data_IF_562906820863
#
_entry.id   IF_562906820863
#
_cell.length_a   1.000
_cell.length_b   1.000
_cell.length_c   1.000
_cell.angle_alpha   90.00
_cell.angle_beta   90.00
_cell.angle_gamma   90.00
#
_symmetry.space_group_name_H-M   'P 1'
#
loop_
_entity.id
_entity.type
_entity.pdbx_description
1 polymer ?
#
# COMPACT_ATOMS: atom_id res chain seq x y z
N UNK A 1 13.01 -8.13 5.37
CA UNK A 1 12.29 -7.60 4.17
C UNK A 1 12.68 -6.31 3.66
N UNK A 2 12.33 -5.29 4.40
CA UNK A 2 12.71 -3.57 4.20
C UNK A 2 13.76 -3.48 3.70
N UNK A 3 15.15 -3.29 4.08
CA UNK A 3 16.75 -3.50 3.53
C UNK A 3 16.70 -4.35 1.90
N UNK A 4 16.18 -5.15 2.03
CA UNK A 4 15.91 -5.93 0.48
C UNK A 4 14.94 -5.32 -0.13
N UNK A 5 13.61 -4.71 -0.02
CA UNK A 5 12.84 -3.56 -0.65
C UNK A 5 13.47 -2.77 -1.33
N UNK A 6 14.09 -2.04 -0.26
CA UNK A 6 14.57 -0.62 -0.63
C UNK A 6 15.85 -0.59 -1.55
N UNK A 7 16.63 -1.69 -1.35
CA UNK A 7 17.88 -2.03 -2.56
C UNK A 7 16.99 -2.70 -3.60
N UNK A 8 15.91 -3.05 -3.97
CA UNK A 8 15.24 -3.23 -4.94
C UNK A 8 14.56 -2.04 -5.49
N UNK A 9 14.11 -1.29 -4.88
CA UNK A 9 13.97 -0.14 -5.03
C UNK A 9 14.74 0.73 -5.76
N UNK A 10 16.21 0.67 -5.48
CA UNK A 10 16.93 1.89 -6.08
C UNK A 10 17.22 1.05 -7.57
N UNK A 11 17.60 -0.15 -7.12
CA UNK A 11 17.99 -0.84 -8.63
C UNK A 11 17.15 -0.45 -9.67
N UNK A 12 15.79 -0.36 -9.44
CA UNK A 12 14.48 -0.30 -10.20
C UNK A 12 14.60 1.72 -10.54
N UNK A 13 15.28 1.87 -10.24
CA UNK A 13 15.48 3.82 -10.33
C UNK A 13 14.31 3.90 -9.76
N UNK A 14 13.41 3.43 -9.00
CA UNK A 14 12.21 4.27 -8.16
C UNK A 14 11.87 4.92 -6.74
N UNK A 15 13.16 4.33 -6.47
CA UNK A 15 13.84 4.69 -4.56
C UNK A 15 12.91 5.83 -4.21
N UNK A 16 12.40 6.59 -4.92
CA UNK A 16 11.93 8.06 -3.98
C UNK A 16 10.25 8.10 -4.66
N UNK A 17 9.69 6.93 -5.08
CA UNK A 17 8.46 6.81 -5.28
C UNK A 17 7.45 6.65 -4.46
N UNK A 18 7.38 5.08 -3.32
CA UNK A 18 7.22 5.04 -2.22
C UNK A 18 7.63 5.86 -1.13
N UNK A 19 6.82 6.44 -0.37
CA UNK A 19 7.66 7.46 0.76
C UNK A 19 7.20 6.78 2.09
N UNK A 20 5.78 5.76 2.05
CA UNK A 20 5.60 5.01 3.15
C UNK A 20 6.11 4.00 4.08
N UNK A 21 5.93 3.82 5.29
CA UNK A 21 6.58 2.13 5.78
C UNK A 21 8.20 1.75 5.38
N UNK A 22 8.84 3.31 4.81
CA UNK A 22 10.47 2.59 4.65
C UNK A 22 11.18 3.24 5.76
N UNK A 23 12.29 2.39 6.75
CA UNK A 23 13.32 2.80 7.29
C UNK A 23 14.89 3.24 6.29
N UNK A 24 14.87 3.52 4.99
CA UNK A 24 15.65 4.13 4.55
C UNK A 24 16.11 5.83 4.36
N UNK A 25 15.29 7.02 4.95
CA UNK A 25 15.11 7.90 4.89
C UNK A 25 15.06 8.51 6.28
N UNK A 26 16.25 8.37 7.07
CA UNK A 26 15.94 8.59 8.54
C UNK A 26 15.90 10.36 8.55
N UNK A 27 15.10 10.78 9.59
CA UNK A 27 14.86 12.19 9.84
C UNK A 27 13.69 13.33 8.84
N UNK A 28 12.98 12.02 7.79
CA UNK A 28 12.19 12.73 7.19
C UNK A 28 10.72 11.81 7.61
N UNK A 29 9.74 12.65 7.50
CA UNK A 29 8.48 12.72 7.79
C UNK A 29 7.69 13.05 6.34
N UNK A 30 6.10 12.46 7.09
CA UNK A 30 4.92 12.83 5.97
C UNK A 30 5.04 14.12 5.42
N UNK A 31 5.66 15.42 6.40
CA UNK A 31 5.42 17.00 5.93
C UNK A 31 6.56 17.09 4.65
N UNK A 32 7.79 16.16 5.31
CA UNK A 32 9.00 16.75 4.09
C UNK A 32 8.75 15.73 2.81
N UNK A 33 8.30 15.01 2.74
CA UNK A 33 7.45 13.96 1.47
C UNK A 33 6.42 15.31 0.66
N UNK A 34 5.51 15.89 1.10
CA UNK A 34 4.76 17.08 1.17
C UNK A 34 5.13 18.08 0.93
N UNK A 35 5.93 18.43 1.35
CA UNK A 35 7.12 19.76 0.89
C UNK A 35 7.95 19.63 -0.32
N UNK A 36 8.12 18.50 -0.62
CA UNK A 36 8.52 17.85 -1.88
C UNK A 36 8.23 18.23 -2.97
N UNK A 37 6.73 17.63 -2.62
CA UNK A 37 5.65 17.93 -3.86
C UNK A 37 5.35 19.05 -4.12
N UNK A 38 4.81 20.17 -3.22
CA UNK A 38 4.66 21.63 -2.99
C UNK A 38 5.93 22.51 -3.45
N UNK A 39 6.90 22.15 -3.49
CA UNK A 39 8.06 22.69 -4.05
C UNK A 39 8.63 22.36 -5.40
N UNK A 40 7.94 21.70 -6.06
CA UNK A 40 8.04 21.22 -7.13
C UNK A 40 6.99 21.90 -8.21
N UNK A 41 5.45 21.70 -7.53
CA UNK A 41 4.23 22.42 -7.99
C UNK A 41 4.50 23.86 -8.14
N UNK A 42 4.98 24.40 -7.25
CA UNK A 42 5.72 26.11 -7.07
C UNK A 42 6.57 26.09 -8.15
N UNK A 43 7.38 25.58 -9.21
CA UNK A 43 8.30 26.13 -9.74
C UNK A 43 7.89 25.50 -11.81
N UNK A 44 6.59 24.91 -11.10
CA UNK A 44 5.56 24.86 -12.50
C UNK A 44 5.30 26.02 -12.78
N UNK A 45 4.76 26.36 -14.04
CA UNK A 45 4.10 27.53 -14.40
C UNK A 45 2.71 27.34 -14.33
N UNK A 46 2.41 25.92 -15.17
CA UNK A 46 1.37 25.25 -15.02
C UNK A 46 1.41 23.78 -14.51
N UNK A 47 0.52 23.36 -13.59
CA UNK A 47 0.67 21.57 -13.53
C UNK A 47 -0.74 21.63 -13.67
N UNK A 48 -0.99 19.62 -14.17
CA UNK A 48 -1.91 18.78 -13.62
C UNK A 48 -1.53 17.96 -13.04
N UNK A 49 -2.18 18.35 -11.84
CA UNK A 49 -2.17 17.43 -10.18
C UNK A 49 -3.22 16.79 -10.50
N UNK A 50 -3.23 15.39 -10.26
CA UNK A 50 -4.06 14.10 -9.70
C UNK A 50 -3.70 13.47 -8.13
N UNK A 51 -4.66 13.25 -7.88
CA UNK A 51 -4.66 12.68 -6.39
C UNK A 51 -5.42 11.88 -6.31
N UNK A 52 -5.26 10.63 -5.56
CA UNK A 52 -6.06 9.64 -5.49
C UNK A 52 -5.56 8.50 -5.10
N UNK A 53 -6.65 7.57 -4.38
CA UNK A 53 -6.47 6.55 -3.24
C UNK A 53 -6.89 4.73 -3.55
N UNK A 54 -6.23 4.07 -3.52
CA UNK A 54 -6.74 3.15 -3.46
C UNK A 54 -7.57 2.56 -2.66
N UNK A 55 -9.25 2.09 -3.19
CA UNK A 55 -9.94 2.17 -2.16
C UNK A 55 -9.87 0.57 -1.95
N UNK A 56 -10.01 -0.13 -0.73
CA UNK A 56 -9.68 -1.58 -0.06
C UNK A 56 -8.58 -1.72 -0.06
N UNK A 57 -7.25 -1.26 0.06
CA UNK A 57 -5.88 -1.50 -0.87
C UNK A 57 -5.72 -2.73 -0.26
N UNK A 58 -5.54 -3.54 0.91
CA UNK A 58 -5.29 -4.35 2.10
C UNK A 58 -6.34 -5.26 1.64
N UNK A 59 -7.61 -5.33 1.46
CA UNK A 59 -8.67 -5.87 1.19
C UNK A 59 -8.46 -6.93 -0.03
N UNK A 60 -7.80 -6.01 -1.18
CA UNK A 60 -7.82 -6.17 -2.39
C UNK A 60 -5.93 -7.21 -2.49
N UNK A 61 -5.60 -7.14 -1.88
CA UNK A 61 -3.93 -7.92 -2.71
C UNK A 61 -4.34 -8.82 -2.84
N UNK A 62 -4.00 -9.38 -4.09
CA UNK A 62 -3.74 -11.19 -4.63
C UNK A 62 -2.62 -11.70 -3.96
N UNK A 63 -2.48 -12.86 -3.28
CA UNK A 63 -1.47 -13.50 -2.34
C UNK A 63 -0.76 -14.08 -3.55
N UNK A 64 -0.95 -14.76 -4.49
CA UNK A 64 -0.35 -15.23 -6.12
C UNK A 64 0.77 -14.55 -6.39
N UNK A 65 -0.11 -13.30 -6.65
CA UNK A 65 0.76 -12.18 -7.20
C UNK A 65 2.05 -10.98 -6.21
N UNK A 66 1.32 -11.41 -5.11
CA UNK A 66 2.19 -10.91 -3.75
C UNK A 66 3.49 -12.03 -3.29
N UNK A 67 3.23 -12.55 -3.64
CA UNK A 67 4.14 -14.18 -3.45
C UNK A 67 5.48 -14.01 -4.45
N UNK A 68 5.18 -14.02 -5.75
CA UNK A 68 5.57 -13.53 -6.87
C UNK A 68 6.81 -12.24 -6.92
N UNK A 69 6.09 -11.18 -6.17
CA UNK A 69 7.13 -10.11 -6.09
C UNK A 69 8.11 -9.99 -4.96
N UNK A 70 7.41 -10.90 -3.69
CA UNK A 70 8.50 -11.66 -2.69
C UNK A 70 9.36 -11.78 -3.23
N UNK A 71 9.33 -13.43 -4.13
CA UNK A 71 10.18 -13.79 -5.04
C UNK A 71 11.22 -12.68 -5.39
N UNK A 72 10.84 -11.78 -6.47
CA UNK A 72 11.67 -11.09 -7.55
C UNK A 72 12.63 -10.08 -5.80
N UNK A 73 11.59 -9.52 -4.72
CA UNK A 73 12.43 -8.50 -4.18
C UNK A 73 13.88 -9.26 -3.18
N UNK A 74 13.65 -10.95 -3.19
CA UNK A 74 14.66 -11.33 -2.58
C UNK A 74 15.49 -11.99 -3.18
N UNK A 75 15.23 -12.27 -4.28
CA UNK A 75 16.13 -12.62 -5.94
C UNK A 75 16.11 -14.30 -5.41
N UNK A 76 15.02 -14.55 -5.66
CA UNK A 76 15.36 -16.15 -5.20
C UNK A 76 13.73 -16.63 -6.35
N UNK A 77 13.75 -18.27 -6.53
CA UNK A 77 12.84 -18.80 -6.89
C UNK A 77 11.58 -19.22 -6.26
N UNK A 78 12.04 -19.71 -5.62
CA UNK A 78 11.25 -20.12 -4.11
C UNK A 78 11.30 -19.39 -3.11
N UNK A 79 10.30 -19.10 -1.87
CA UNK A 79 10.71 -18.53 -1.03
C UNK A 79 11.46 -19.35 0.25
N UNK A 80 12.22 -19.26 0.74
CA UNK A 80 13.00 -19.71 2.23
C UNK A 80 11.39 -20.17 2.97
N UNK A 81 12.15 -21.29 4.03
CA UNK A 81 11.42 -21.68 4.94
C UNK A 81 10.63 -20.56 5.80
N UNK A 82 11.27 -19.56 5.85
CA UNK A 82 11.29 -18.27 7.31
C UNK A 82 10.50 -17.37 6.46
N UNK A 83 10.64 -17.30 5.16
CA UNK A 83 9.91 -16.36 4.55
C UNK A 83 8.87 -16.30 4.06
N UNK A 84 8.35 -17.91 3.96
CA UNK A 84 7.22 -18.82 3.60
C UNK A 84 5.99 -19.00 4.57
N UNK A 85 6.84 -19.26 5.79
CA UNK A 85 6.04 -19.25 7.30
C UNK A 85 5.48 -17.61 7.23
N UNK A 86 6.29 -16.37 7.22
CA UNK A 86 5.66 -15.02 7.37
C UNK A 86 4.40 -14.86 6.41
N UNK A 87 5.06 -15.35 4.94
CA UNK A 87 3.99 -14.95 3.84
C UNK A 87 2.87 -15.88 4.40
N UNK A 88 2.58 -17.15 4.49
CA UNK A 88 1.61 -18.11 5.05
C UNK A 88 0.65 -16.99 6.43
N UNK A 89 1.73 -16.40 7.24
CA UNK A 89 0.65 -16.00 8.48
C UNK A 89 0.34 -15.12 8.07
N UNK A 90 0.79 -14.21 7.18
CA UNK A 90 0.03 -12.59 6.61
C UNK A 90 -1.78 -13.17 5.83
N UNK A 91 -1.35 -14.26 5.00
CA UNK A 91 -2.19 -14.78 3.82
C UNK A 91 -2.85 -15.11 4.38
N UNK A 92 -3.20 -16.21 5.06
CA UNK A 92 -4.46 -17.23 6.06
C UNK A 92 -4.11 -16.82 7.93
N UNK A 93 -4.29 -15.70 8.09
CA UNK A 93 -4.62 -14.78 9.40
C UNK A 93 -6.19 -14.98 9.30
N UNK A 94 -6.24 -15.27 10.99
CA UNK A 94 -7.40 -15.66 11.82
C UNK A 94 -7.93 -14.30 12.40
N UNK A 95 -9.22 -14.09 12.35
CA UNK A 95 -9.96 -12.95 12.62
C UNK A 95 -11.09 -12.86 13.48
N UNK A 96 -11.48 -12.79 14.81
CA UNK A 96 -13.16 -12.02 15.25
C UNK A 96 -13.07 -10.77 14.89
N UNK A 97 -14.63 -10.60 14.90
CA UNK A 97 -15.60 -9.52 14.02
C UNK A 97 -15.34 -8.88 15.51
N UNK A 98 -15.79 -7.71 15.47
CA UNK A 98 -15.58 -6.34 16.56
C UNK A 98 -17.04 -6.61 17.77
N UNK A 99 -17.95 -7.22 16.37
CA UNK A 99 -19.26 -7.05 17.18
C UNK A 99 -19.92 -8.12 17.46
N UNK A 100 -18.82 -9.90 17.84
CA UNK A 100 -18.77 -10.58 18.44
C UNK A 100 -18.63 -10.64 20.04
N UNK A 101 -17.56 -9.98 20.00
CA UNK A 101 -16.61 -9.02 21.16
C UNK A 101 -17.76 -8.06 21.49
N UNK A 102 -18.16 -7.13 21.64
CA UNK A 102 -19.34 -6.27 21.97
C UNK A 102 -20.59 -7.38 23.05
N UNK A 103 -21.09 -8.72 22.11
CA UNK A 103 -21.80 -9.28 22.32
C UNK A 103 -21.72 -9.88 23.60
N UNK A 104 -20.86 -10.50 23.45
CA UNK A 104 -20.46 -11.45 24.30
C UNK A 104 -19.96 -10.56 26.05
N UNK A 105 -19.18 -9.67 25.73
CA UNK A 105 -19.22 -8.66 26.32
C UNK A 105 -20.59 -7.96 27.30
N UNK A 106 -21.02 -7.50 26.40
CA UNK A 106 -22.34 -7.11 26.51
C UNK A 106 -22.02 -5.52 26.81
N UNK A 107 -20.53 -5.25 26.04
CA UNK A 107 -20.62 -3.34 26.15
C UNK A 107 -20.08 -3.40 24.83
N UNK A 108 -20.29 -1.93 24.69
CA UNK A 108 -20.19 -0.80 23.64
C UNK A 108 -18.35 -0.75 23.69
N UNK A 109 -18.34 -0.93 21.96
CA UNK A 109 -16.93 -0.87 21.56
C UNK A 109 -16.10 0.29 22.55
N UNK A 110 -16.77 1.74 22.47
CA UNK A 110 -15.99 3.16 23.39
C UNK A 110 -15.56 2.28 24.55
N UNK A 111 -16.37 1.54 25.34
CA UNK A 111 -15.88 1.16 26.78
C UNK A 111 -15.47 0.25 27.14
N UNK A 112 -15.29 -0.68 25.89
CA UNK A 112 -14.20 -1.70 26.02
C UNK A 112 -12.78 -0.99 25.39
N UNK A 113 -12.04 0.06 24.92
CA UNK A 113 -11.04 0.50 25.23
C UNK A 113 -10.20 0.88 25.94
N UNK A 114 -11.21 1.08 27.44
CA UNK A 114 -10.87 0.75 28.70
C UNK A 114 -9.86 -0.17 29.35
N UNK A 115 -10.59 -0.85 28.96
CA UNK A 115 -9.89 -2.77 29.28
C UNK A 115 -8.84 -3.39 28.75
N UNK A 116 -7.45 -3.18 29.93
CA UNK A 116 -6.95 -3.74 29.97
C UNK A 116 -6.59 -5.26 28.31
N UNK A 117 -7.59 -5.65 28.77
CA UNK A 117 -7.81 -7.16 28.08
C UNK A 117 -9.25 -7.30 28.04
N UNK A 118 -9.66 -7.87 26.93
CA UNK A 118 -11.47 -8.32 26.84
C UNK A 118 -11.15 -9.51 27.18
N UNK A 119 -10.71 -10.64 27.53
CA UNK A 119 -11.06 -12.15 28.04
C UNK A 119 -9.91 -12.67 28.86
N UNK A 120 -10.04 -12.84 30.03
CA UNK A 120 -8.94 -14.09 30.34
C UNK A 120 -8.88 -15.57 29.50
N UNK A 121 -7.37 -16.04 29.59
CA UNK A 121 -7.29 -16.88 28.74
C UNK A 121 -8.27 -18.06 28.12
N UNK A 122 -9.04 -18.78 29.37
CA UNK A 122 -10.15 -19.82 29.19
C UNK A 122 -11.02 -19.20 28.51
N UNK A 123 -11.76 -17.74 29.09
CA UNK A 123 -12.95 -17.26 28.25
C UNK A 123 -12.22 -17.08 26.89
N UNK A 124 -11.23 -16.82 26.18
CA UNK A 124 -10.81 -16.43 24.91
C UNK A 124 -10.69 -18.10 24.38
N UNK A 125 -10.53 -18.52 24.96
CA UNK A 125 -10.20 -20.29 24.36
C UNK A 125 -12.04 -20.45 23.95
N UNK A 126 -12.78 -20.47 24.63
CA UNK A 126 -14.29 -20.84 24.48
C UNK A 126 -14.84 -19.79 23.57
N UNK A 127 -14.28 -18.26 23.09
CA UNK A 127 -14.92 -17.20 22.77
C UNK A 127 -14.24 -17.88 21.10
N UNK A 128 -12.98 -18.07 21.03
CA UNK A 128 -12.62 -18.26 19.81
C UNK A 128 -13.18 -19.82 19.05
N UNK A 129 -13.64 -20.78 19.91
CA UNK A 129 -14.23 -21.68 19.16
C UNK A 129 -15.47 -21.75 18.90
N UNK A 130 -16.19 -20.57 18.98
CA UNK A 130 -17.57 -19.99 18.23
C UNK A 130 -17.17 -18.60 17.32
N UNK A 131 -16.62 -17.91 17.24
CA UNK A 131 -16.12 -16.74 16.53
C UNK A 131 -14.97 -16.48 15.80
N UNK A 132 -14.11 -17.65 15.65
CA UNK A 132 -12.99 -17.14 15.10
C UNK A 132 -12.90 -17.82 13.40
N UNK A 133 -13.07 -16.42 12.54
CA UNK A 133 -13.02 -16.80 11.21
C UNK A 133 -11.58 -16.89 10.84
N UNK A 134 -11.32 -17.89 9.42
CA UNK A 134 -10.21 -17.94 8.88
C UNK A 134 -10.20 -16.64 7.41
N UNK A 135 -9.31 -16.59 6.74
CA UNK A 135 -8.92 -16.04 5.76
C UNK A 135 -8.94 -16.99 4.81
N UNK A 136 -9.82 -17.62 4.60
CA UNK A 136 -10.00 -18.79 3.00
C UNK A 136 -9.91 -18.12 1.93
N UNK A 137 -9.81 -16.88 1.69
CA UNK A 137 -9.60 -16.29 0.16
C UNK A 137 -8.12 -16.62 -0.16
N UNK A 138 -7.88 -16.37 -1.83
CA UNK A 138 -6.75 -16.19 -1.86
C UNK A 138 -6.16 -14.79 -2.29
N UNK A 139 -6.73 -13.31 -1.88
CA UNK A 139 -6.61 -12.21 -1.77
C UNK A 139 -6.56 -11.53 -0.33
N UNK A 140 -6.29 -10.74 0.32
CA UNK A 140 -6.64 -9.73 1.35
C UNK A 140 -5.46 -10.29 2.34
N UNK A 141 -4.66 -9.63 2.93
CA UNK A 141 -3.80 -8.91 4.07
C UNK A 141 -4.23 -8.44 5.32
N UNK A 142 -4.07 -8.28 6.36
CA UNK A 142 -4.01 -7.96 7.84
C UNK A 142 -3.81 -6.55 7.68
N UNK A 143 -4.46 -5.36 7.76
CA UNK A 143 -3.86 -3.85 7.81
C UNK A 143 -3.27 -3.89 9.88
N UNK A 144 -2.47 -2.72 9.63
CA UNK A 144 -1.83 -2.91 11.05
C UNK A 144 -0.60 -3.55 11.13
N UNK A 145 -0.27 -4.60 10.82
CA UNK A 145 1.04 -4.96 11.06
C UNK A 145 2.28 -4.60 10.26
N UNK A 146 3.29 -4.39 10.81
CA UNK A 146 4.51 -4.22 10.23
C UNK A 146 5.44 -4.69 8.69
N UNK A 147 4.76 -5.89 8.97
CA UNK A 147 5.19 -6.95 7.61
C UNK A 147 3.90 -6.60 6.75
N UNK A 148 2.51 -6.38 7.01
CA UNK A 148 1.71 -6.02 6.12
C UNK A 148 2.22 -4.78 5.30
N UNK A 149 2.48 -3.80 6.07
CA UNK A 149 3.19 -2.70 5.46
C UNK A 149 4.42 -2.80 4.26
N UNK A 150 5.10 -3.44 4.57
CA UNK A 150 5.90 -4.28 3.77
C UNK A 150 5.91 -4.57 2.61
N UNK A 151 4.51 -5.98 2.50
CA UNK A 151 4.30 -6.48 1.64
C UNK A 151 3.54 -5.05 0.61
N UNK A 152 2.66 -4.72 1.12
CA UNK A 152 2.05 -3.68 0.33
C UNK A 152 2.66 -3.11 -0.36
N UNK A 153 3.99 -2.24 -0.06
CA UNK A 153 5.11 -1.71 -0.68
C UNK A 153 5.50 -2.62 -1.79
N UNK A 154 6.10 -3.89 -1.43
CA UNK A 154 6.22 -4.88 -2.51
C UNK A 154 5.25 -4.83 -3.37
N UNK A 155 4.00 -5.42 -3.34
CA UNK A 155 2.77 -5.70 -4.46
C UNK A 155 2.93 -4.93 -5.36
N UNK A 156 2.73 -3.38 -4.72
CA UNK A 156 3.22 -1.83 -5.74
C UNK A 156 4.39 -1.43 -6.89
N UNK A 157 5.12 -2.73 -6.80
CA UNK A 157 6.28 -2.41 -7.53
C UNK A 157 6.12 -2.04 -9.13
N UNK A 158 5.90 -2.54 -9.49
CA UNK A 158 5.57 -2.94 -10.98
C UNK A 158 4.70 -2.16 -11.49
N UNK A 159 3.71 -1.63 -10.37
CA UNK A 159 2.48 -0.63 -10.93
C UNK A 159 3.66 1.17 -11.08
N UNK A 160 4.20 0.90 -9.63
CA UNK A 160 5.26 2.29 -9.02
C UNK A 160 6.35 2.46 -10.50
N UNK A 161 6.78 1.27 -10.96
CA UNK A 161 7.84 1.51 -11.84
C UNK A 161 7.10 2.03 -13.29
N UNK A 162 5.99 1.61 -13.52
CA UNK A 162 4.95 1.73 -14.87
C UNK A 162 4.85 3.24 -14.91
N UNK A 163 4.10 3.74 -13.94
CA UNK A 163 3.74 4.95 -13.36
C UNK A 163 4.72 6.02 -13.77
N UNK A 164 5.37 5.59 -12.52
CA UNK A 164 7.32 6.66 -12.37
C UNK A 164 7.71 6.80 -13.85
N UNK A 165 7.96 5.51 -15.11
CA UNK A 165 8.61 5.81 -15.72
C UNK A 165 7.83 6.82 -16.82
N UNK A 166 6.77 6.91 -17.08
CA UNK A 166 5.65 7.28 -17.89
C UNK A 166 5.57 8.73 -17.48
N UNK A 167 5.26 8.92 -15.97
CA UNK A 167 5.11 10.77 -15.55
C UNK A 167 6.91 11.04 -15.41
N UNK A 168 7.35 10.91 -15.84
CA UNK A 168 9.34 11.54 -15.77
C UNK A 168 9.41 11.21 -17.04
N UNK A 169 8.95 10.60 -17.93
CA UNK A 169 8.77 11.06 -19.48
C UNK A 169 7.92 12.19 -19.70
N UNK A 170 7.34 12.96 -19.09
CA UNK A 170 6.59 13.79 -19.14
C UNK A 170 7.08 15.33 -18.07
N UNK A 171 8.36 14.83 -17.58
CA UNK A 171 8.92 16.18 -16.80
C UNK A 171 8.18 16.18 -15.45
N UNK A 172 7.27 15.13 -14.93
CA UNK A 172 6.25 15.21 -14.23
C UNK A 172 7.11 14.29 -12.81
N UNK A 173 6.37 14.39 -11.55
CA UNK A 173 7.15 13.68 -10.33
C UNK A 173 5.42 12.95 -10.23
N UNK A 174 6.18 11.26 -9.55
CA UNK A 174 5.25 10.51 -8.87
C UNK A 174 5.21 10.17 -7.37
N UNK A 175 4.12 10.56 -6.38
CA UNK A 175 4.22 9.87 -5.20
C UNK A 175 3.35 9.43 -4.04
N UNK A 176 3.77 7.76 -3.67
CA UNK A 176 2.53 6.97 -3.06
C UNK A 176 3.08 6.56 -1.66
N UNK A 177 2.09 7.30 -0.94
CA UNK A 177 1.99 7.08 0.58
C UNK A 177 1.41 5.68 0.73
N UNK A 178 1.48 4.63 1.17
CA UNK A 178 0.50 3.46 0.91
C UNK A 178 0.03 3.40 -0.24
N UNK A 179 -1.20 3.58 -0.03
CA UNK A 179 -2.52 3.25 -1.28
C UNK A 179 -2.68 4.84 -1.60
N UNK A 180 -2.25 6.19 -0.73
CA UNK A 180 -2.86 7.51 -1.36
C UNK A 180 -1.85 7.58 -2.61
N UNK A 181 -1.98 7.98 -3.58
CA UNK A 181 -0.80 8.87 -4.91
C UNK A 181 -1.08 9.86 -5.14
N UNK A 182 0.14 10.61 -5.24
CA UNK A 182 -0.15 12.09 -5.95
C UNK A 182 0.92 12.39 -7.41
N UNK A 183 0.16 12.58 -8.52
CA UNK A 183 1.14 13.20 -9.70
C UNK A 183 1.04 13.92 -10.07
N UNK A 184 2.22 15.13 -10.47
CA UNK A 184 2.61 15.76 -10.85
C UNK A 184 2.68 16.11 -12.11
N UNK A 185 2.50 16.78 -13.38
CA UNK A 185 2.91 16.93 -14.82
C UNK A 185 2.85 18.48 -15.07
N UNK A 186 4.04 19.36 -15.15
CA UNK A 186 4.16 20.35 -16.08
C UNK A 186 3.51 20.37 -16.92
N UNK A 187 2.54 21.56 -17.35
CA UNK A 187 1.70 21.80 -18.71
C UNK A 187 1.90 23.22 -19.32
N UNK A 188 2.06 22.86 -20.25
CA UNK A 188 1.97 24.68 -21.08
C UNK A 188 0.41 25.00 -21.15
N UNK A 189 -0.21 26.29 -21.53
CA UNK A 189 -1.04 26.98 -22.13
C UNK A 189 -1.46 26.16 -23.22
N UNK A 190 -0.76 26.32 -24.35
CA UNK A 190 -1.17 25.43 -25.54
C UNK A 190 -1.58 23.81 -25.05
N UNK A 191 -1.07 23.31 -24.36
CA UNK A 191 -1.29 21.87 -23.94
C UNK A 191 -2.88 22.18 -23.05
N UNK A 192 -2.97 22.63 -21.94
CA UNK A 192 -4.22 22.74 -21.23
C UNK A 192 -5.54 23.24 -22.44
N UNK A 193 -5.37 23.93 -23.60
CA UNK A 193 -6.33 23.93 -24.66
C UNK A 193 -6.51 23.43 -25.31
N UNK A 194 -5.59 22.52 -25.39
CA UNK A 194 -5.79 20.82 -25.86
C UNK A 194 -6.42 19.85 -25.55
N UNK A 195 -8.00 19.64 -25.90
CA UNK A 195 -8.77 18.22 -24.85
C UNK A 195 -8.26 16.94 -25.19
N UNK A 196 -7.37 17.12 -26.43
CA UNK A 196 -6.58 15.05 -26.26
C UNK A 196 -5.74 15.18 -25.77
N UNK A 197 -4.78 16.05 -24.98
CA UNK A 197 -3.86 16.13 -23.58
C UNK A 197 -4.64 15.53 -22.55
N UNK A 198 -5.67 16.60 -22.00
CA UNK A 198 -6.14 16.37 -21.02
C UNK A 198 -7.24 15.15 -21.62
N UNK A 199 -7.78 14.40 -22.18
CA UNK A 199 -8.32 12.77 -22.65
C UNK A 199 -6.92 12.05 -22.47
N UNK A 200 -5.51 12.10 -22.94
CA UNK A 200 -4.30 11.10 -23.35
C UNK A 200 -4.07 10.62 -21.88
N UNK A 201 -3.81 11.98 -20.81
CA UNK A 201 -3.40 11.82 -19.25
C UNK A 201 -4.57 11.06 -18.65
N UNK A 202 -5.92 11.47 -18.88
CA UNK A 202 -7.17 10.85 -18.03
C UNK A 202 -6.51 9.10 -18.44
N UNK A 203 -7.06 8.77 -19.95
CA UNK A 203 -7.20 7.49 -20.03
C UNK A 203 -6.14 6.61 -19.87
N UNK A 204 -4.56 7.19 -19.78
CA UNK A 204 -3.65 6.56 -19.53
C UNK A 204 -3.19 6.36 -18.21
N UNK A 205 -4.13 7.38 -16.96
CA UNK A 205 -4.52 6.71 -15.56
C UNK A 205 -5.39 6.02 -15.36
N UNK A 206 -6.17 6.18 -16.23
CA UNK A 206 -7.61 5.10 -16.13
C UNK A 206 -7.14 3.90 -16.54
N UNK A 207 -6.22 3.63 -17.64
CA UNK A 207 -5.88 2.39 -18.13
C UNK A 207 -4.49 1.62 -17.24
N UNK A 208 -4.34 2.07 -16.38
CA UNK A 208 -3.26 1.75 -15.12
C UNK A 208 -3.74 1.55 -13.86
N UNK A 209 -4.99 2.40 -13.19
CA UNK A 209 -5.92 2.36 -12.23
C UNK A 209 -6.95 1.15 -12.39
N UNK A 210 -7.16 0.90 -13.42
CA UNK A 210 -8.29 -0.18 -13.73
C UNK A 210 -7.14 -1.45 -13.99
N UNK A 211 -6.42 -1.77 -13.84
CA UNK A 211 -5.72 -2.86 -13.69
C UNK A 211 -6.34 -4.01 -12.90
N UNK A 212 -7.22 -5.20 -13.01
CA UNK A 212 -7.66 -5.82 -11.79
C UNK A 212 -6.19 -6.04 -10.84
N UNK A 213 -6.47 -5.49 -9.83
CA UNK A 213 -5.90 -6.29 -8.52
C UNK A 213 -6.34 -7.43 -7.95
#
# INVERSE_FOLDING_TARGET
MNNKYNNYMKMKGINRVSTAYRNCTPGKCNIDFAKEVFEYIVKCEMAYIFVGDFSKFFDNLDHGYLKEKIKCVNGQQSLDSADYAIYKNITKFAYVEADDIESEKGLFRRDMRELDKYFETDEFHEFKKKHLHKNCKDYQIPQGSSISAVYANIYMIDFDKKINDFITSQKGIYRRYCDDIIIVVPITYSELQNKKTKKSLNLYMMSVIVFPI
#
